data_IF_366634157033
#
_entry.id   IF_366634157033
#
_cell.length_a   1.000
_cell.length_b   1.000
_cell.length_c   1.000
_cell.angle_alpha   90.00
_cell.angle_beta   90.00
_cell.angle_gamma   90.00
#
_symmetry.space_group_name_H-M   'P 1'
#
loop_
_entity.id
_entity.type
_entity.pdbx_description
1 polymer ?
#
# COMPACT_ATOMS: atom_id res chain seq x y z
N UNK A 1 5.95 -1.02 -45.36
CA UNK A 1 6.89 -0.08 -44.58
C UNK A 1 7.02 -0.73 -43.37
N UNK A 2 8.07 -0.27 -42.79
CA UNK A 2 8.36 -1.40 -41.45
C UNK A 2 8.23 -0.02 -39.88
N UNK A 3 7.96 -1.31 -39.23
CA UNK A 3 7.86 -0.36 -37.61
C UNK A 3 8.94 0.44 -37.47
N UNK A 4 8.96 1.60 -36.98
CA UNK A 4 10.40 2.27 -36.56
C UNK A 4 9.94 2.82 -35.49
N UNK A 5 10.95 2.53 -34.04
CA UNK A 5 10.87 2.95 -32.59
C UNK A 5 11.11 4.16 -32.61
N UNK A 6 10.30 5.21 -32.22
CA UNK A 6 10.26 6.90 -32.12
C UNK A 6 10.64 7.05 -31.08
N UNK A 7 10.40 6.63 -30.38
CA UNK A 7 10.58 6.62 -28.95
C UNK A 7 10.52 5.19 -28.01
N UNK A 8 11.40 5.37 -27.74
CA UNK A 8 11.96 4.14 -26.27
C UNK A 8 10.81 3.94 -25.36
N UNK A 9 10.79 2.30 -24.77
CA UNK A 9 9.89 2.55 -23.39
C UNK A 9 10.58 2.47 -22.37
N UNK A 10 10.51 2.97 -21.28
CA UNK A 10 10.96 3.25 -20.37
C UNK A 10 9.94 2.45 -19.07
N UNK A 11 10.56 2.44 -17.75
CA UNK A 11 10.00 2.20 -16.41
C UNK A 11 8.71 3.05 -16.13
N UNK A 12 9.01 4.32 -16.70
CA UNK A 12 7.90 5.42 -16.36
C UNK A 12 6.90 5.49 -17.69
N UNK A 13 6.96 5.55 -18.75
CA UNK A 13 6.53 5.64 -20.04
C UNK A 13 6.27 4.42 -20.96
N UNK A 14 5.42 4.00 -21.83
CA UNK A 14 4.86 3.36 -23.05
C UNK A 14 6.35 3.84 -23.89
N UNK A 15 6.54 2.97 -24.52
CA UNK A 15 7.40 3.18 -26.22
C UNK A 15 6.18 3.42 -27.09
N UNK A 16 6.57 3.76 -28.11
CA UNK A 16 5.99 4.24 -29.39
C UNK A 16 6.86 3.46 -30.74
N UNK A 17 5.87 2.74 -31.70
CA UNK A 17 6.38 3.06 -32.65
C UNK A 17 5.83 3.09 -33.77
N UNK A 18 5.98 3.79 -34.79
CA UNK A 18 5.53 4.29 -35.94
C UNK A 18 5.61 3.54 -37.59
N UNK A 19 4.49 3.32 -37.98
CA UNK A 19 4.84 3.00 -39.43
C UNK A 19 4.22 3.79 -40.60
N UNK A 20 5.21 4.64 -41.23
CA UNK A 20 4.63 5.57 -42.37
C UNK A 20 4.56 4.69 -43.74
N UNK A 21 3.73 5.14 -44.40
CA UNK A 21 2.84 4.59 -45.57
C UNK A 21 3.44 5.22 -46.51
N UNK A 22 4.55 5.00 -47.28
CA UNK A 22 5.29 5.41 -48.35
C UNK A 22 4.94 5.96 -49.25
N UNK A 23 3.34 5.72 -50.12
CA UNK A 23 2.70 6.13 -50.84
C UNK A 23 1.79 7.99 -50.86
N UNK A 24 1.23 7.83 -49.43
CA UNK A 24 0.61 8.96 -49.00
C UNK A 24 0.82 10.01 -47.31
N UNK A 25 1.93 8.93 -47.26
CA UNK A 25 2.19 9.61 -45.95
C UNK A 25 1.78 9.81 -44.73
N UNK A 26 0.74 9.46 -44.76
CA UNK A 26 -0.02 8.54 -43.42
C UNK A 26 0.38 7.67 -42.42
N UNK A 27 0.25 7.69 -40.71
CA UNK A 27 0.88 6.88 -40.37
C UNK A 27 0.39 6.31 -39.33
N UNK A 28 0.51 5.43 -38.72
CA UNK A 28 0.01 4.56 -37.96
C UNK A 28 0.59 4.58 -36.77
N UNK A 29 0.37 4.16 -35.21
CA UNK A 29 1.59 4.41 -33.96
C UNK A 29 0.95 3.35 -33.49
N UNK A 30 1.99 2.46 -32.58
CA UNK A 30 1.43 1.39 -31.42
C UNK A 30 2.08 1.05 -30.26
N UNK A 31 1.91 1.81 -29.40
CA UNK A 31 2.60 1.43 -28.09
C UNK A 31 3.45 -0.09 -27.52
N UNK A 32 4.58 0.23 -26.88
CA UNK A 32 5.45 -0.68 -26.78
C UNK A 32 4.75 -0.58 -25.09
N UNK A 33 4.72 -2.01 -24.48
CA UNK A 33 4.72 -1.88 -23.06
C UNK A 33 6.08 -1.18 -22.16
N UNK A 34 5.68 -0.64 -20.98
CA UNK A 34 7.02 -0.47 -20.05
C UNK A 34 7.77 -1.25 -19.92
N UNK A 35 9.01 -0.97 -19.11
CA UNK A 35 10.06 -1.90 -19.16
C UNK A 35 9.72 -2.17 -17.39
N UNK A 36 9.53 -3.64 -17.08
CA UNK A 36 8.99 -3.93 -16.20
C UNK A 36 10.39 -3.95 -15.03
N UNK A 37 10.72 -3.94 -13.69
CA UNK A 37 11.72 -3.92 -13.16
C UNK A 37 11.22 -4.79 -11.60
N UNK A 38 12.40 -5.49 -11.40
CA UNK A 38 12.19 -6.62 -10.16
C UNK A 38 12.16 -6.00 -8.95
N UNK A 39 10.85 -6.39 -8.03
CA UNK A 39 10.83 -6.02 -6.82
C UNK A 39 12.19 -7.04 -6.17
N UNK A 40 12.76 -6.22 -5.45
CA UNK A 40 13.52 -6.66 -4.32
C UNK A 40 13.58 -6.62 -2.78
N UNK A 41 12.92 -5.28 -2.55
CA UNK A 41 12.58 -5.27 -1.67
C UNK A 41 11.41 -4.71 -1.07
N UNK A 42 10.35 -4.86 0.05
CA UNK A 42 9.31 -3.78 0.43
C UNK A 42 9.90 -3.72 1.77
N UNK A 43 9.45 -2.87 2.29
CA UNK A 43 9.93 -1.99 3.71
C UNK A 43 8.30 -1.14 4.47
N UNK A 44 8.36 -1.54 5.15
CA UNK A 44 6.80 -0.83 6.06
C UNK A 44 7.46 0.09 6.95
N UNK A 45 6.72 1.20 6.90
CA UNK A 45 7.17 2.35 7.89
C UNK A 45 5.61 2.43 8.79
N UNK A 46 6.03 2.31 9.96
CA UNK A 46 7.05 2.83 11.03
C UNK A 46 8.56 1.62 10.90
N UNK A 47 7.92 0.61 10.20
CA UNK A 47 9.48 -0.60 10.45
C UNK A 47 9.88 -0.89 12.13
N UNK A 48 9.05 -1.09 12.79
CA UNK A 48 8.83 -1.21 14.23
C UNK A 48 7.72 -1.91 14.99
N UNK A 49 7.02 -2.53 15.90
CA UNK A 49 5.87 -2.77 15.90
C UNK A 49 5.28 -1.43 16.66
N UNK A 50 3.87 -1.47 15.67
CA UNK A 50 2.63 -0.57 16.13
C UNK A 50 1.76 -0.20 17.09
N UNK A 51 1.56 0.84 17.78
CA UNK A 51 0.14 0.37 18.80
C UNK A 51 -0.59 1.81 18.30
N UNK A 52 -1.50 1.29 18.11
CA UNK A 52 -3.05 1.99 17.97
C UNK A 52 -4.02 1.85 18.85
N UNK A 53 -4.86 2.75 19.31
CA UNK A 53 -6.29 2.77 20.17
C UNK A 53 -7.48 2.44 19.18
N UNK A 54 -8.34 1.69 20.19
CA UNK A 54 -10.20 1.28 19.55
C UNK A 54 -9.96 2.31 18.26
N UNK A 55 -10.91 2.11 17.46
CA UNK A 55 -11.48 3.04 16.91
C UNK A 55 -10.87 4.12 16.14
N UNK A 56 -9.51 3.97 15.96
CA UNK A 56 -8.35 4.77 15.39
C UNK A 56 -8.13 4.17 14.04
N UNK A 57 -7.91 4.97 13.13
CA UNK A 57 -7.37 5.01 12.19
C UNK A 57 -5.91 5.47 11.69
N UNK A 58 -4.97 4.29 10.95
CA UNK A 58 -3.02 5.14 10.82
C UNK A 58 -3.05 4.44 9.36
N UNK A 59 -1.89 5.19 8.67
CA UNK A 59 -1.71 4.75 7.42
C UNK A 59 -0.25 4.06 7.71
N UNK A 60 0.02 2.81 7.00
CA UNK A 60 1.00 1.79 6.83
C UNK A 60 2.15 2.25 5.95
N UNK A 61 3.03 2.71 5.20
CA UNK A 61 4.04 3.19 4.23
C UNK A 61 4.37 2.05 3.56
N UNK A 62 4.42 1.62 2.15
CA UNK A 62 5.18 0.45 2.19
C UNK A 62 5.79 1.42 1.10
N UNK A 63 7.61 1.25 1.11
CA UNK A 63 8.59 1.70 0.27
C UNK A 63 9.01 0.39 -0.93
N UNK A 64 9.11 0.22 -1.70
CA UNK A 64 9.58 -0.43 -2.93
C UNK A 64 11.18 -0.47 -3.30
N UNK A 65 12.03 -1.72 -2.97
CA UNK A 65 13.03 -1.08 -3.07
C UNK A 65 13.36 -2.24 -4.73
N UNK A 66 14.28 -1.64 -5.98
CA UNK A 66 14.65 -0.26 -5.62
C UNK A 66 13.45 0.75 -6.31
N UNK A 67 13.54 1.76 -6.71
CA UNK A 67 12.34 2.73 -6.20
C UNK A 67 11.60 2.40 -7.85
N UNK A 68 12.45 1.92 -8.99
CA UNK A 68 11.96 2.15 -10.27
C UNK A 68 10.90 0.76 -10.64
N UNK A 69 10.68 -0.18 -9.30
CA UNK A 69 10.12 -0.85 -9.22
C UNK A 69 8.67 -0.37 -9.20
N UNK A 70 8.48 0.48 -8.26
CA UNK A 70 7.24 1.51 -7.94
C UNK A 70 6.26 1.14 -8.73
N UNK A 71 6.58 1.75 -10.75
CA UNK A 71 5.91 2.02 -11.38
C UNK A 71 5.60 0.39 -11.93
N UNK A 72 6.26 -0.67 -11.81
CA UNK A 72 5.40 -1.81 -12.42
C UNK A 72 4.83 -2.63 -11.30
N UNK A 73 5.10 -2.43 -9.62
CA UNK A 73 4.84 -3.25 -8.91
C UNK A 73 3.23 -2.70 -8.03
N UNK A 74 2.68 -4.02 -8.02
CA UNK A 74 1.56 -3.77 -7.47
C UNK A 74 1.48 -4.36 -5.65
N UNK A 75 1.26 -3.70 -5.27
CA UNK A 75 1.25 -4.33 -3.45
C UNK A 75 -0.02 -4.66 -2.79
N UNK A 76 0.01 -5.60 -2.21
CA UNK A 76 -1.30 -6.31 -1.82
C UNK A 76 -0.90 -6.38 -0.07
N UNK A 77 -1.91 -5.68 0.57
CA UNK A 77 -1.83 -5.72 1.76
C UNK A 77 -3.11 -6.96 2.36
N UNK A 78 -2.27 -7.30 3.43
CA UNK A 78 -3.05 -8.47 4.55
C UNK A 78 -3.17 -8.04 5.89
N UNK A 79 -4.19 -8.51 6.46
CA UNK A 79 -4.38 -8.92 7.90
C UNK A 79 -4.54 -10.31 8.24
N UNK A 80 -3.64 -10.27 9.06
CA UNK A 80 -3.98 -12.17 10.01
C UNK A 80 -4.93 -11.62 10.99
N UNK A 81 -5.77 -10.89 10.84
CA UNK A 81 -6.93 -10.90 12.10
C UNK A 81 -7.69 -9.49 11.47
N UNK A 82 -8.76 -9.74 10.73
CA UNK A 82 -9.76 -8.58 10.00
C UNK A 82 -10.44 -7.86 10.99
N UNK A 83 -10.47 -8.58 12.24
CA UNK A 83 -11.24 -8.38 13.23
C UNK A 83 -10.95 -7.70 14.31
N UNK A 84 -9.41 -7.38 14.60
CA UNK A 84 -8.75 -6.60 15.60
C UNK A 84 -8.05 -5.29 14.99
N UNK A 85 -7.69 -6.19 13.72
CA UNK A 85 -7.20 -4.58 12.72
C UNK A 85 -7.17 -4.86 11.02
N UNK A 86 -8.39 -4.09 10.44
CA UNK A 86 -8.44 -4.36 9.32
C UNK A 86 -7.55 -3.38 8.71
N UNK A 87 -6.93 -3.70 6.86
CA UNK A 87 -5.89 -2.89 6.74
C UNK A 87 -6.79 -2.96 4.71
N UNK A 88 -6.95 -1.61 4.15
CA UNK A 88 -7.35 -1.03 3.26
C UNK A 88 -5.74 -1.41 1.90
N UNK A 89 -6.51 -1.26 0.87
CA UNK A 89 -5.49 -1.56 -0.06
C UNK A 89 -4.11 -0.41 -0.69
N UNK A 90 -4.61 0.56 0.19
CA UNK A 90 -4.08 1.80 0.28
C UNK A 90 -2.71 1.88 1.20
N UNK A 91 -3.06 0.80 2.31
CA UNK A 91 -2.15 0.43 3.72
C UNK A 91 -3.17 1.28 4.93
N UNK A 92 -4.06 2.00 4.77
CA UNK A 92 -4.71 2.21 5.84
C UNK A 92 -5.62 1.49 6.52
N UNK A 93 -5.05 1.35 8.03
CA UNK A 93 -5.01 0.13 8.89
C UNK A 93 -6.06 1.04 9.62
N UNK A 94 -7.04 0.16 10.53
CA UNK A 94 -8.56 0.36 11.37
C UNK A 94 -8.47 -0.25 12.60
N UNK A 95 -8.18 0.07 13.96
CA UNK A 95 -8.37 -0.46 14.84
C UNK A 95 -9.69 -0.86 15.47
N UNK A 96 -10.03 -2.14 15.21
CA UNK A 96 -11.83 -2.57 15.62
C UNK A 96 -11.95 -2.64 16.87
N UNK A 97 -11.11 -3.61 17.39
CA UNK A 97 -11.05 -4.50 18.95
C UNK A 97 -9.78 -5.06 19.13
N UNK A 98 -9.26 -4.51 20.75
CA UNK A 98 -8.46 -4.81 21.65
C UNK A 98 -7.78 -6.36 21.02
N UNK A 99 -6.63 -6.01 20.98
CA UNK A 99 -5.73 -7.68 20.26
C UNK A 99 -4.47 -7.40 19.82
N UNK A 100 -3.59 -8.39 18.82
CA UNK A 100 -2.43 -7.91 17.85
C UNK A 100 -2.74 -8.75 16.98
N UNK A 101 -2.02 -7.82 15.60
CA UNK A 101 -2.87 -8.41 14.22
C UNK A 101 -1.31 -8.45 13.56
N UNK A 102 -0.77 -9.31 12.93
CA UNK A 102 -0.01 -9.18 12.04
C UNK A 102 -0.50 -8.58 10.80
N UNK A 103 0.34 -7.22 10.17
CA UNK A 103 -0.29 -6.94 8.95
C UNK A 103 1.22 -6.90 8.15
N UNK A 104 0.80 -7.20 6.66
CA UNK A 104 2.00 -7.46 5.80
C UNK A 104 1.61 -7.17 4.52
N UNK A 105 2.53 -6.17 3.76
CA UNK A 105 2.37 -5.88 2.53
C UNK A 105 3.55 -6.83 1.93
N UNK A 106 2.52 -7.64 0.32
CA UNK A 106 3.41 -8.19 -0.38
C UNK A 106 3.28 -7.93 -1.79
N UNK A 107 4.09 -7.96 -2.52
CA UNK A 107 3.95 -8.58 -4.31
C UNK A 107 2.06 -9.32 -4.70
N UNK A 108 1.99 -8.97 -5.41
CA UNK A 108 0.70 -9.63 -6.05
C UNK A 108 1.55 -11.16 -6.76
N UNK A 109 2.24 -11.06 -6.68
CA UNK A 109 3.25 -12.66 -6.96
C UNK A 109 3.33 -13.40 -5.58
N UNK A 110 3.55 -12.74 -4.70
CA UNK A 110 4.38 -13.28 -3.39
C UNK A 110 5.14 -13.42 -3.01
N UNK A 111 5.96 -13.25 -4.08
CA UNK A 111 7.69 -13.15 -3.89
C UNK A 111 8.31 -12.44 -3.06
N UNK A 112 8.27 -11.20 -3.09
CA UNK A 112 8.57 -10.24 -2.04
C UNK A 112 7.56 -9.66 -0.77
N UNK A 113 7.99 -9.94 0.60
CA UNK A 113 7.11 -9.08 1.24
C UNK A 113 7.68 -8.70 2.81
N UNK A 114 6.67 -7.62 3.09
CA UNK A 114 7.11 -7.27 4.47
C UNK A 114 6.28 -7.57 5.75
N UNK A 115 6.39 -7.44 6.94
CA UNK A 115 5.38 -7.76 8.21
C UNK A 115 5.75 -6.69 9.41
N UNK A 116 5.00 -6.35 9.87
CA UNK A 116 4.47 -5.33 10.77
C UNK A 116 3.52 -6.01 12.19
N UNK A 117 3.75 -6.08 13.34
CA UNK A 117 2.90 -6.13 14.59
C UNK A 117 1.92 -4.76 14.89
N UNK A 118 0.72 -4.90 14.93
CA UNK A 118 -0.18 -4.31 15.05
C UNK A 118 -0.92 -4.53 16.72
N UNK A 119 -0.73 -3.76 17.70
CA UNK A 119 -1.17 -3.86 18.88
C UNK A 119 -2.14 -3.06 19.34
N UNK A 120 -3.71 -3.30 19.40
CA UNK A 120 -4.71 -2.58 20.08
C UNK A 120 -4.89 -2.69 21.19
N UNK A 121 -4.84 -1.09 21.85
CA UNK A 121 -5.24 -1.09 23.53
C UNK A 121 -6.83 0.00 23.37
N UNK A 122 -7.42 0.04 24.51
CA UNK A 122 -8.20 0.89 25.13
C UNK A 122 -7.69 2.34 25.40
N UNK A 123 -7.92 3.25 24.68
CA UNK A 123 -7.67 4.72 25.69
C UNK A 123 -8.06 4.54 27.03
N UNK A 124 -6.91 4.82 28.08
CA UNK A 124 -7.69 5.05 29.68
C UNK A 124 -8.34 6.43 29.79
N UNK A 125 -8.61 7.50 28.53
CA UNK A 125 -8.96 8.29 28.43
C UNK A 125 -11.10 8.27 29.03
N UNK A 126 -10.92 7.02 27.96
CA UNK A 126 -12.07 6.85 27.98
C UNK A 126 -12.70 6.28 29.60
N UNK A 127 -12.04 5.88 30.37
CA UNK A 127 -12.29 5.36 31.79
C UNK A 127 -12.58 6.61 32.95
N UNK A 128 -11.24 7.59 32.63
CA UNK A 128 -11.52 8.46 33.39
C UNK A 128 -13.19 9.60 33.13
N UNK A 129 -13.28 10.40 32.46
CA UNK A 129 -14.71 10.31 31.42
C UNK A 129 -15.88 9.59 32.56
N UNK A 130 -16.14 8.70 32.40
CA UNK A 130 -17.03 7.54 33.33
C UNK A 130 -16.61 7.96 34.73
N UNK A 131 -15.30 7.92 35.22
CA UNK A 131 -15.11 8.28 36.89
C UNK A 131 -15.62 9.74 36.82
N UNK A 132 -15.10 10.37 35.93
CA UNK A 132 -15.94 12.19 36.74
C UNK A 132 -17.02 12.43 36.55
N UNK A 133 -18.05 11.81 35.40
CA UNK A 133 -19.09 11.80 34.45
C UNK A 133 -20.02 11.15 35.81
N UNK A 134 -20.11 9.91 36.67
CA UNK A 134 -20.71 8.71 36.92
C UNK A 134 -20.26 8.99 38.83
N UNK A 135 -18.92 9.49 39.35
CA UNK A 135 -18.27 9.28 40.40
C UNK A 135 -19.08 10.32 41.35
N UNK A 136 -19.86 11.27 41.19
CA UNK A 136 -20.85 12.07 41.83
C UNK A 136 -21.57 11.84 42.20
N UNK A 137 -22.69 10.43 41.76
CA UNK A 137 -23.77 10.38 41.91
C UNK A 137 -24.21 9.10 43.63
N UNK A 138 -22.79 8.44 44.00
CA UNK A 138 -23.14 7.26 45.06
C UNK A 138 -22.85 8.70 46.00
N UNK A 139 -22.45 9.92 46.46
CA UNK A 139 -22.31 10.58 48.00
C UNK A 139 -23.29 11.63 47.74
N UNK A 140 -24.43 11.65 47.33
CA UNK A 140 -25.66 12.52 47.78
C UNK A 140 -26.66 11.71 48.20
#
# INVERSE_FOLDING_TARGET
SEWKVIKEPTYRSVGVERQTCRGCGIYKEREIPMIVVPVEKIIITPGEDFKIYCKKTDRLQATVVPDEAMFSAKIVWESSNPKVVSVSDDGTIKALRRGTATITAKTEDGKVSDSINVTVEYSTIQWIIVYILFGWIWYL
#
